data_IF_344895812869
#
_entry.id   IF_344895812869
#
_cell.length_a   1.000
_cell.length_b   1.000
_cell.length_c   1.000
_cell.angle_alpha   90.00
_cell.angle_beta   90.00
_cell.angle_gamma   90.00
#
_symmetry.space_group_name_H-M   'P 1'
#
loop_
_entity.id
_entity.type
_entity.pdbx_description
1 polymer ?
#
# COMPACT_ATOMS: atom_id res chain seq x y z
N UNK A 1 -16.34 -16.80 3.23
CA UNK A 1 -15.51 -16.07 2.08
C UNK A 1 -14.55 -15.44 2.17
N UNK A 2 -13.53 -15.99 2.19
CA UNK A 2 -12.10 -15.44 1.47
C UNK A 2 -11.67 -14.41 1.18
N UNK A 3 -11.50 -13.34 1.92
CA UNK A 3 -10.71 -12.33 0.81
C UNK A 3 -8.93 -12.48 1.22
N UNK A 4 -8.70 -12.89 0.28
CA UNK A 4 -7.40 -12.85 0.49
C UNK A 4 -6.84 -11.26 -0.25
N UNK A 5 -5.39 -10.53 0.87
CA UNK A 5 -4.72 -9.76 0.64
C UNK A 5 -3.47 -10.10 0.11
N UNK A 6 -2.73 -8.96 -0.89
CA UNK A 6 -1.54 -8.92 -1.19
C UNK A 6 -0.80 -7.72 -0.78
N UNK A 7 0.40 -7.94 -0.09
CA UNK A 7 1.45 -7.32 0.21
C UNK A 7 2.56 -6.79 -0.91
N UNK A 8 2.63 -5.38 -1.24
CA UNK A 8 3.20 -5.50 -2.69
C UNK A 8 4.37 -4.55 -1.90
N UNK A 9 5.36 -4.99 -2.83
CA UNK A 9 6.64 -4.07 -2.29
C UNK A 9 7.10 -2.59 -3.40
N UNK A 10 8.15 -2.19 -3.72
CA UNK A 10 9.26 -1.46 -4.45
C UNK A 10 8.16 -1.16 -5.84
N UNK A 11 8.31 -1.95 -6.72
CA UNK A 11 7.79 -1.21 -8.14
C UNK A 11 6.66 -1.83 -8.22
N UNK A 12 6.34 -2.55 -7.88
CA UNK A 12 4.33 -3.02 -8.12
C UNK A 12 4.02 -2.58 -7.19
N UNK A 13 4.19 -1.77 -5.26
CA UNK A 13 3.68 -1.20 -5.02
C UNK A 13 3.66 0.61 -5.75
N UNK A 14 4.47 0.63 -6.01
CA UNK A 14 4.28 2.25 -6.77
C UNK A 14 3.54 2.29 -7.56
N UNK A 15 3.66 1.20 -8.58
CA UNK A 15 2.30 1.07 -10.11
C UNK A 15 1.08 0.91 -9.76
N UNK A 16 0.81 -0.16 -8.26
CA UNK A 16 -0.53 0.27 -8.46
C UNK A 16 -1.12 1.55 -7.24
N UNK A 17 -0.12 2.27 -6.46
CA UNK A 17 -0.39 3.26 -5.92
C UNK A 17 -1.06 4.39 -6.91
N UNK A 18 -0.23 4.55 -7.65
CA UNK A 18 -0.38 5.26 -8.77
C UNK A 18 -1.50 5.13 -9.75
N UNK A 19 -1.51 4.33 -9.92
CA UNK A 19 -3.05 3.74 -10.64
C UNK A 19 -4.41 3.70 -9.63
N UNK A 20 -4.28 3.48 -8.11
CA UNK A 20 -5.51 4.13 -7.20
C UNK A 20 -5.28 5.41 -6.88
N UNK A 21 -4.50 6.21 -7.04
CA UNK A 21 -4.31 7.55 -6.72
C UNK A 21 -5.22 8.45 -8.10
N UNK A 22 -4.54 7.75 -9.61
CA UNK A 22 -5.17 8.42 -10.12
C UNK A 22 -6.65 8.27 -10.71
N UNK A 23 -7.64 6.94 -9.63
CA UNK A 23 -9.01 6.42 -10.05
C UNK A 23 -9.48 6.33 -9.08
N UNK A 24 -9.77 7.11 -8.32
CA UNK A 24 -10.54 6.77 -6.75
C UNK A 24 -11.23 6.11 -7.40
N UNK A 25 -12.20 6.39 -8.00
CA UNK A 25 -13.34 5.24 -8.26
C UNK A 25 -13.20 3.71 -8.36
N UNK A 26 -11.92 3.19 -7.93
CA UNK A 26 -11.48 2.03 -7.74
C UNK A 26 -11.24 1.54 -6.30
N UNK A 27 -11.36 2.38 -5.45
CA UNK A 27 -10.55 1.95 -4.18
C UNK A 27 -11.76 0.91 -3.39
N UNK A 28 -12.63 0.88 -4.05
CA UNK A 28 -13.97 0.21 -3.26
C UNK A 28 -14.22 -0.94 -3.90
N UNK A 29 -13.13 -1.27 -5.22
CA UNK A 29 -13.72 -2.65 -5.96
C UNK A 29 -12.79 -3.75 -5.23
N UNK A 30 -13.61 -4.60 -5.68
CA UNK A 30 -13.04 -5.94 -4.68
C UNK A 30 -11.47 -6.23 -5.44
N UNK A 31 -11.58 -6.28 -6.18
CA UNK A 31 -10.16 -6.41 -7.01
C UNK A 31 -9.27 -5.78 -6.68
N UNK A 32 -9.07 -4.11 -5.89
CA UNK A 32 -8.42 -3.56 -5.50
C UNK A 32 -8.19 -3.51 -4.32
N UNK A 33 -9.12 -3.70 -2.85
CA UNK A 33 -9.59 -3.99 -2.05
C UNK A 33 -8.84 -4.83 -1.04
N UNK A 34 -7.91 -5.58 -2.20
CA UNK A 34 -6.74 -6.39 -1.51
C UNK A 34 -5.38 -5.83 -1.04
N UNK A 35 -5.30 -4.94 -1.85
CA UNK A 35 -4.04 -4.45 -2.07
C UNK A 35 -3.34 -3.15 -1.12
N UNK A 36 -1.88 -3.93 -0.30
CA UNK A 36 -1.34 -3.05 0.73
C UNK A 36 0.16 -2.62 0.87
N UNK A 37 0.58 -2.25 0.71
CA UNK A 37 2.29 -2.15 0.82
C UNK A 37 3.20 -1.13 0.58
N UNK A 38 3.94 -0.92 0.48
CA UNK A 38 5.47 0.35 0.39
C UNK A 38 6.06 -0.21 -0.78
N UNK A 39 6.82 1.29 -0.80
CA UNK A 39 8.17 1.84 -1.70
C UNK A 39 8.39 3.15 -0.91
N UNK A 40 9.77 2.97 -1.67
CA UNK A 40 10.95 3.97 -1.00
C UNK A 40 11.17 4.77 -2.02
N UNK A 41 10.57 5.92 -1.82
CA UNK A 41 10.73 7.67 -2.60
C UNK A 41 12.07 7.86 -2.77
N UNK A 42 12.47 7.74 -4.03
CA UNK A 42 14.06 7.62 -4.38
C UNK A 42 14.67 9.00 -4.88
N UNK A 43 13.58 10.03 -4.18
CA UNK A 43 14.11 11.49 -4.37
C UNK A 43 14.50 12.00 -2.82
N UNK A 44 13.54 10.97 -1.92
CA UNK A 44 13.36 11.93 -0.48
C UNK A 44 14.06 10.74 0.35
N UNK A 45 14.11 9.68 -0.07
CA UNK A 45 14.38 8.20 0.72
C UNK A 45 13.22 7.97 1.46
N UNK A 46 12.10 8.55 2.07
CA UNK A 46 11.44 8.22 2.35
C UNK A 46 10.61 6.94 1.79
N UNK A 47 9.93 6.24 3.07
CA UNK A 47 9.10 5.06 3.09
C UNK A 47 7.24 5.05 2.60
N UNK A 48 6.96 5.59 1.68
CA UNK A 48 5.45 5.49 1.22
C UNK A 48 4.73 4.37 1.84
N UNK A 49 3.72 3.98 2.42
CA UNK A 49 2.77 3.57 2.78
C UNK A 49 1.48 3.46 1.99
N UNK A 50 0.67 2.52 1.97
CA UNK A 50 -0.41 2.62 1.48
C UNK A 50 -1.35 1.28 2.05
N UNK A 51 -2.39 1.50 1.92
CA UNK A 51 -3.38 0.40 2.41
C UNK A 51 -4.48 0.50 2.16
N UNK A 52 -5.13 -0.16 1.09
CA UNK A 52 -6.61 0.01 0.28
C UNK A 52 -7.38 -0.84 0.80
N UNK A 53 -6.87 -1.58 1.95
CA UNK A 53 -7.90 -3.03 2.59
C UNK A 53 -9.38 -2.72 2.81
N UNK A 54 -9.26 -1.23 3.60
CA UNK A 54 -10.95 -0.93 3.64
C UNK A 54 -11.45 0.41 2.79
N UNK A 55 -11.03 0.10 1.36
CA UNK A 55 -11.57 0.96 0.41
C UNK A 55 -11.04 2.48 0.44
N UNK A 56 -10.34 2.85 1.45
CA UNK A 56 -10.03 4.68 1.71
C UNK A 56 -8.79 4.36 1.10
N UNK A 57 -7.82 3.94 0.74
CA UNK A 57 -6.70 4.20 0.18
C UNK A 57 -6.12 4.75 1.12
N UNK A 58 -5.58 4.52 2.24
CA UNK A 58 -4.96 5.37 3.16
C UNK A 58 -3.25 5.02 2.99
N UNK A 59 -2.77 6.38 2.95
CA UNK A 59 -1.09 6.40 3.26
C UNK A 59 -0.50 7.48 3.74
N UNK A 60 0.62 6.51 3.85
CA UNK A 60 1.50 7.12 5.01
C UNK A 60 2.87 7.45 5.02
N UNK A 61 4.14 8.28 5.07
CA UNK A 61 4.90 8.43 4.81
C UNK A 61 5.64 8.76 6.03
N UNK A 62 6.92 7.07 5.94
CA UNK A 62 7.64 6.97 7.25
C UNK A 62 8.74 6.92 6.75
N UNK A 63 10.19 7.19 7.90
CA UNK A 63 11.59 6.99 7.61
C UNK A 63 12.02 5.43 7.31
N UNK A 64 11.05 4.87 8.13
CA UNK A 64 12.01 3.37 7.73
C UNK A 64 11.03 2.44 7.78
N UNK A 65 11.31 1.53 6.72
CA UNK A 65 10.54 0.15 6.13
C UNK A 65 9.74 -0.54 7.69
N UNK A 66 10.64 -0.40 8.67
CA UNK A 66 10.24 -1.12 9.94
C UNK A 66 8.83 -0.39 10.55
N UNK A 67 8.81 1.23 10.25
CA UNK A 67 7.63 1.64 10.91
C UNK A 67 6.62 1.79 9.49
N UNK A 68 6.60 1.34 8.73
CA UNK A 68 5.59 1.18 7.78
C UNK A 68 4.99 -0.23 7.89
N UNK A 69 5.66 -1.02 7.93
CA UNK A 69 5.09 -2.26 8.47
C UNK A 69 4.50 -2.62 9.20
N UNK A 70 5.03 -1.96 10.19
CA UNK A 70 4.32 -1.84 11.43
C UNK A 70 2.64 -0.92 11.10
N UNK A 71 2.77 -0.14 10.71
CA UNK A 71 1.57 0.82 10.25
C UNK A 71 0.61 -0.03 9.78
N UNK A 72 1.68 -0.96 8.62
CA UNK A 72 0.59 -1.91 7.84
C UNK A 72 -0.19 -2.91 8.43
N UNK A 73 0.66 -3.51 9.60
CA UNK A 73 0.03 -4.46 10.92
C UNK A 73 0.89 -5.66 9.69
N UNK A 74 2.06 -5.54 8.84
CA UNK A 74 2.66 -6.88 8.44
C UNK A 74 3.79 -7.24 9.15
N UNK A 75 3.60 -8.60 9.48
CA UNK A 75 4.72 -9.56 10.49
C UNK A 75 5.96 -10.37 9.21
N UNK A 76 6.94 -10.05 9.75
CA UNK A 76 7.68 -10.78 8.70
C UNK A 76 7.92 -11.89 9.39
N UNK A 77 7.32 -13.47 9.25
CA UNK A 77 7.61 -14.83 10.09
C UNK A 77 8.36 -15.58 9.14
#
# INVERSE_FOLDING_TARGET
MNTETFFVTGNNAYNILEVLLDNEFLWDKPQYKCYYGYYINGKTNKVIAFDNRTGHCNTEEFKTVEQAKEWLGYEDN
#
